data_IF_030649698109
#
_entry.id   IF_030649698109
#
_cell.length_a   1.000
_cell.length_b   1.000
_cell.length_c   1.000
_cell.angle_alpha   90.00
_cell.angle_beta   90.00
_cell.angle_gamma   90.00
#
_symmetry.space_group_name_H-M   'P 1'
#
loop_
_entity.id
_entity.type
_entity.pdbx_description
1 polymer ?
#
# COMPACT_ATOMS: atom_id res chain seq x y z
N UNK A 1 -59.52 47.57 1.59
CA UNK A 1 -58.71 46.65 1.91
C UNK A 1 -58.24 45.49 1.16
N UNK A 2 -57.13 45.89 0.16
CA UNK A 2 -56.16 44.70 -0.97
C UNK A 2 -55.59 43.72 -0.53
N UNK A 3 -56.15 42.76 -0.11
CA UNK A 3 -55.63 41.73 0.15
C UNK A 3 -54.60 41.75 -0.95
N UNK A 4 -53.35 41.00 -0.19
CA UNK A 4 -52.22 40.93 -1.42
C UNK A 4 -51.60 39.30 -1.80
N UNK A 5 -52.34 39.31 -3.02
CA UNK A 5 -51.96 37.57 -3.69
C UNK A 5 -51.01 36.62 -3.59
N UNK A 6 -50.02 37.89 -3.32
CA UNK A 6 -48.46 37.81 -3.62
C UNK A 6 -47.91 36.42 -2.10
N UNK A 7 -48.24 36.84 -1.06
CA UNK A 7 -48.10 36.22 0.22
C UNK A 7 -47.93 34.79 0.51
N UNK A 8 -49.17 34.27 -0.21
CA UNK A 8 -49.44 32.82 -0.10
C UNK A 8 -48.17 32.11 -0.87
N UNK A 9 -47.62 32.30 -2.13
CA UNK A 9 -47.03 31.07 -2.79
C UNK A 9 -45.60 31.64 -2.08
N UNK A 10 -45.22 33.14 -1.81
CA UNK A 10 -43.52 33.31 -1.08
C UNK A 10 -43.63 32.17 0.13
N UNK A 11 -44.59 31.98 1.19
CA UNK A 11 -44.71 31.55 2.50
C UNK A 11 -45.16 29.65 2.14
N UNK A 12 -45.70 29.37 0.89
CA UNK A 12 -45.67 27.94 0.58
C UNK A 12 -43.95 27.53 0.23
N UNK A 13 -43.62 27.99 -0.67
CA UNK A 13 -42.28 28.22 -0.96
C UNK A 13 -41.13 27.92 -0.26
N UNK A 14 -41.63 29.33 1.21
CA UNK A 14 -40.46 29.02 2.00
C UNK A 14 -40.58 27.35 3.17
N UNK A 15 -41.91 27.31 3.20
CA UNK A 15 -42.25 26.33 4.09
C UNK A 15 -41.68 24.91 3.22
N UNK A 16 -41.77 25.13 2.07
CA UNK A 16 -41.31 23.65 1.26
C UNK A 16 -39.44 24.14 1.05
N UNK A 17 -39.23 24.62 1.11
CA UNK A 17 -37.73 24.96 1.02
C UNK A 17 -36.92 24.40 2.44
N UNK A 18 -37.99 25.29 3.80
CA UNK A 18 -37.30 24.73 5.12
C UNK A 18 -37.87 23.29 5.41
N UNK A 19 -38.96 22.30 4.93
CA UNK A 19 -39.01 21.14 4.81
C UNK A 19 -38.07 20.00 4.58
N UNK A 20 -37.47 20.82 2.97
CA UNK A 20 -36.32 20.19 2.53
C UNK A 20 -34.93 20.05 3.01
N UNK A 21 -34.83 21.20 3.65
CA UNK A 21 -33.47 21.68 4.08
C UNK A 21 -33.19 21.17 5.72
N UNK A 22 -34.73 20.63 6.71
CA UNK A 22 -34.92 19.58 7.52
C UNK A 22 -34.39 18.50 7.09
N UNK A 23 -35.12 17.69 5.84
CA UNK A 23 -34.83 16.58 5.50
C UNK A 23 -33.96 16.28 5.00
N UNK A 24 -33.07 16.99 4.13
CA UNK A 24 -31.64 17.07 3.81
C UNK A 24 -30.35 17.28 5.03
N UNK A 25 -31.16 18.16 6.30
CA UNK A 25 -30.27 18.34 7.10
C UNK A 25 -29.56 17.01 7.47
N UNK A 26 -28.08 17.26 8.15
CA UNK A 26 -28.11 15.84 8.21
C UNK A 26 -28.24 15.30 10.03
N UNK A 27 -29.33 14.53 10.23
CA UNK A 27 -29.37 14.46 11.76
C UNK A 27 -28.50 14.78 12.87
N UNK A 28 -28.96 15.65 13.94
CA UNK A 28 -28.06 15.60 14.63
C UNK A 28 -27.52 14.38 15.64
N UNK A 29 -26.37 14.43 15.31
CA UNK A 29 -25.30 13.33 16.02
C UNK A 29 -25.83 13.09 17.06
N UNK A 30 -26.42 11.94 17.88
CA UNK A 30 -26.58 11.59 19.04
C UNK A 30 -25.34 11.73 19.80
N UNK A 31 -24.66 11.85 21.01
CA UNK A 31 -24.29 10.94 21.88
C UNK A 31 -23.83 9.79 21.57
N UNK A 32 -22.59 9.49 21.58
CA UNK A 32 -21.53 8.44 20.91
C UNK A 32 -21.82 7.54 21.86
N UNK A 33 -22.88 6.52 21.65
CA UNK A 33 -22.68 5.20 22.29
C UNK A 33 -21.84 4.33 21.93
N UNK A 34 -21.18 3.10 22.47
CA UNK A 34 -20.22 1.87 22.50
C UNK A 34 -20.43 1.57 20.54
N UNK A 35 -19.46 1.36 20.32
CA UNK A 35 -19.70 1.45 18.67
C UNK A 35 -20.44 0.02 18.55
N UNK A 36 -21.51 -0.45 17.11
CA UNK A 36 -22.27 -1.21 17.11
C UNK A 36 -21.93 -1.64 15.90
N UNK A 37 -21.59 -2.48 15.77
CA UNK A 37 -21.09 -3.33 14.52
C UNK A 37 -22.15 -3.20 13.78
N UNK A 38 -22.14 -3.06 12.34
CA UNK A 38 -22.75 -3.03 10.71
C UNK A 38 -23.46 -4.27 10.85
N UNK A 39 -25.15 -4.19 10.99
CA UNK A 39 -25.72 -5.49 10.47
C UNK A 39 -26.26 -5.63 9.24
N UNK A 40 -25.28 -6.03 8.46
CA UNK A 40 -25.93 -6.02 7.13
C UNK A 40 -26.85 -7.51 6.74
N UNK A 41 -27.60 -7.01 5.45
CA UNK A 41 -28.66 -8.21 5.42
C UNK A 41 -27.39 -9.13 4.23
N UNK A 42 -27.97 -10.65 4.43
CA UNK A 42 -27.37 -11.88 3.86
C UNK A 42 -27.36 -11.48 2.40
N UNK A 43 -26.23 -11.75 1.47
CA UNK A 43 -26.20 -11.94 0.18
C UNK A 43 -26.97 -12.60 -0.59
N UNK A 44 -27.42 -13.81 -0.27
CA UNK A 44 -28.40 -15.09 -0.63
C UNK A 44 -30.17 -14.38 -0.13
N UNK A 45 -30.63 -13.32 0.70
CA UNK A 45 -31.58 -13.09 1.00
C UNK A 45 -31.63 -11.25 0.17
N UNK A 46 -30.87 -11.16 0.04
CA UNK A 46 -30.88 -9.83 -0.79
C UNK A 46 -30.95 -10.21 -2.40
N UNK A 47 -30.14 -11.70 -2.94
CA UNK A 47 -30.32 -11.66 -4.28
C UNK A 47 -31.81 -12.27 -4.75
N UNK A 48 -32.53 -13.24 -3.51
CA UNK A 48 -33.70 -13.61 -3.64
C UNK A 48 -34.72 -12.68 -3.55
N UNK A 49 -34.95 -11.40 -2.99
CA UNK A 49 -35.47 -10.38 -2.64
C UNK A 49 -35.71 -9.41 -4.14
N UNK A 50 -34.10 -8.90 -4.53
CA UNK A 50 -33.64 -8.07 -5.08
C UNK A 50 -33.96 -8.68 -6.84
N UNK A 51 -34.45 -9.70 -7.39
CA UNK A 51 -34.36 -10.09 -8.15
C UNK A 51 -34.51 -9.16 -9.33
N UNK A 52 -33.64 -8.92 -10.54
CA UNK A 52 -33.62 -7.96 -11.04
C UNK A 52 -32.94 -6.35 -10.92
N UNK A 53 -32.72 -6.13 -9.76
CA UNK A 53 -32.54 -4.80 -8.97
C UNK A 53 -31.42 -4.98 -8.43
N UNK A 54 -30.42 -6.24 -8.06
CA UNK A 54 -29.69 -6.41 -7.72
C UNK A 54 -28.48 -5.32 -7.60
N UNK A 55 -28.12 -4.68 -8.72
CA UNK A 55 -27.32 -3.53 -9.34
C UNK A 55 -27.85 -2.01 -8.55
N UNK A 56 -28.92 -1.85 -8.22
CA UNK A 56 -29.82 -0.89 -7.62
C UNK A 56 -29.44 -1.24 -5.88
N UNK A 57 -30.02 -2.44 -5.32
CA UNK A 57 -28.80 -2.24 -4.10
C UNK A 57 -27.79 -2.27 -4.24
N UNK A 58 -26.86 -2.78 -4.84
CA UNK A 58 -25.66 -2.19 -4.93
C UNK A 58 -24.97 -1.48 -4.77
N UNK A 59 -25.40 -0.32 -5.83
CA UNK A 59 -25.72 1.11 -5.42
C UNK A 59 -25.88 1.79 -3.99
N UNK A 60 -27.12 1.28 -3.75
CA UNK A 60 -27.65 2.03 -2.63
C UNK A 60 -26.51 1.81 -1.45
N UNK A 61 -26.27 0.38 -1.08
CA UNK A 61 -25.48 0.21 0.11
C UNK A 61 -23.53 0.87 -0.35
N UNK A 62 -23.35 1.08 -1.99
CA UNK A 62 -22.78 1.91 -1.98
C UNK A 62 -22.26 3.74 -1.19
N UNK A 63 -23.57 3.98 -1.45
CA UNK A 63 -23.87 5.43 -0.83
C UNK A 63 -23.90 5.39 0.53
N UNK A 64 -24.44 4.18 0.77
CA UNK A 64 -24.53 3.87 2.94
C UNK A 64 -22.40 3.71 2.74
N UNK A 65 -21.53 3.06 2.05
CA UNK A 65 -20.40 3.07 2.31
C UNK A 65 -19.57 4.33 2.88
N UNK A 66 -19.85 5.23 1.62
CA UNK A 66 -19.14 6.44 1.23
C UNK A 66 -19.46 6.84 2.36
N UNK A 67 -21.08 7.05 2.97
CA UNK A 67 -21.49 7.97 3.79
C UNK A 67 -20.91 7.50 5.69
N UNK A 68 -20.78 6.49 5.47
CA UNK A 68 -19.91 5.62 6.49
C UNK A 68 -18.45 6.25 7.02
N UNK A 69 -17.45 5.96 5.55
CA UNK A 69 -16.26 6.28 5.31
C UNK A 69 -16.36 7.52 5.64
N UNK A 70 -17.28 8.78 5.50
CA UNK A 70 -17.47 10.31 5.68
C UNK A 70 -17.55 10.25 7.24
N UNK A 71 -18.24 9.91 7.84
CA UNK A 71 -18.76 9.96 9.32
C UNK A 71 -17.29 8.89 10.09
N UNK A 72 -17.00 8.01 9.65
CA UNK A 72 -15.74 7.61 10.58
C UNK A 72 -14.54 8.09 11.47
N UNK A 73 -14.68 8.22 12.36
CA UNK A 73 -13.19 8.75 13.52
C UNK A 73 -12.72 7.59 14.41
N UNK A 74 -12.43 6.35 13.96
CA UNK A 74 -12.54 5.52 15.23
C UNK A 74 -11.80 4.38 14.16
N UNK A 75 -11.11 3.54 14.68
CA UNK A 75 -10.59 2.02 13.99
C UNK A 75 -11.83 1.28 13.35
N UNK A 76 -12.60 1.36 14.47
CA UNK A 76 -13.57 0.52 14.40
C UNK A 76 -14.86 0.52 13.52
N UNK A 77 -14.98 2.10 13.68
CA UNK A 77 -15.62 2.40 12.04
C UNK A 77 -15.25 2.76 11.06
N UNK A 78 -13.78 2.59 10.95
CA UNK A 78 -13.34 2.44 9.51
C UNK A 78 -13.27 1.07 9.28
N UNK A 79 -13.22 0.06 10.17
CA UNK A 79 -13.41 -1.29 9.22
C UNK A 79 -15.00 -1.56 9.24
N UNK A 80 -15.85 -0.70 9.74
CA UNK A 80 -17.19 -1.66 9.34
C UNK A 80 -17.68 -0.61 7.60
N UNK A 81 -16.32 -0.42 7.19
CA UNK A 81 -16.00 -0.08 5.68
C UNK A 81 -16.09 -1.45 4.65
N UNK A 82 -15.67 -2.35 5.53
CA UNK A 82 -15.18 -3.60 4.86
C UNK A 82 -16.56 -4.40 4.27
N UNK A 83 -17.43 -4.92 5.63
CA UNK A 83 -18.45 -5.82 5.25
C UNK A 83 -19.68 -5.19 4.33
N UNK A 84 -19.65 -3.73 4.05
CA UNK A 84 -20.37 -3.22 2.97
C UNK A 84 -19.44 -3.33 1.51
N UNK A 85 -18.10 -2.90 1.73
CA UNK A 85 -17.66 -3.28 0.05
C UNK A 85 -17.47 -4.93 0.04
N UNK A 86 -17.06 -5.90 0.64
CA UNK A 86 -17.47 -6.99 0.99
C UNK A 86 -18.77 -7.72 0.15
N UNK A 87 -20.01 -7.30 0.95
CA UNK A 87 -21.63 -7.42 0.19
C UNK A 87 -21.71 -6.59 -0.86
N UNK A 88 -21.32 -5.32 -1.35
CA UNK A 88 -21.85 -4.99 -2.50
C UNK A 88 -20.85 -5.52 -3.79
N UNK A 89 -19.21 -6.46 -3.52
CA UNK A 89 -18.62 -6.62 -4.68
C UNK A 89 -18.93 -8.28 -4.83
N UNK A 90 -19.86 -8.93 -3.58
CA UNK A 90 -20.19 -10.45 -3.82
C UNK A 90 -21.96 -9.94 -4.55
N UNK A 91 -22.41 -8.94 -4.76
CA UNK A 91 -23.74 -8.56 -5.39
C UNK A 91 -23.46 -8.23 -6.70
N UNK A 92 -22.50 -7.25 -6.78
CA UNK A 92 -21.64 -7.07 -8.11
C UNK A 92 -20.35 -6.90 -8.08
N UNK A 93 -19.70 -8.02 -8.77
CA UNK A 93 -18.25 -8.63 -8.82
C UNK A 93 -17.30 -7.41 -10.14
N UNK A 94 -18.67 -6.49 -10.73
CA UNK A 94 -17.72 -5.57 -11.87
C UNK A 94 -17.86 -4.30 -10.98
N UNK A 95 -18.26 -4.05 -10.17
CA UNK A 95 -18.04 -2.85 -9.37
C UNK A 95 -17.06 -2.24 -8.80
N UNK A 96 -16.03 -2.06 -9.77
CA UNK A 96 -14.54 -1.52 -10.01
C UNK A 96 -14.29 -0.79 -8.46
N UNK A 97 -14.75 0.40 -8.78
CA UNK A 97 -14.38 1.40 -7.75
C UNK A 97 -14.60 1.53 -5.98
N UNK A 98 -15.68 0.32 -5.47
CA UNK A 98 -15.63 -0.78 -4.76
C UNK A 98 -13.99 -0.94 -3.86
N UNK A 99 -13.91 -1.46 -4.65
CA UNK A 99 -12.06 -2.11 -4.67
C UNK A 99 -11.48 -0.96 -3.62
N UNK A 100 -10.90 -0.50 -5.02
CA UNK A 100 -10.48 0.90 -4.66
C UNK A 100 -10.43 1.74 -3.81
N UNK A 101 -11.68 2.14 -3.56
CA UNK A 101 -12.04 3.46 -2.61
C UNK A 101 -12.17 2.58 -1.24
N UNK A 102 -12.75 1.34 -0.96
CA UNK A 102 -12.64 0.77 0.19
C UNK A 102 -11.39 0.37 0.83
N UNK A 103 -10.16 -0.41 -0.15
CA UNK A 103 -9.43 -0.42 0.16
C UNK A 103 -8.15 0.71 0.41
N UNK A 104 -8.54 1.63 0.00
CA UNK A 104 -7.67 2.86 0.03
C UNK A 104 -8.39 3.84 1.25
N UNK A 105 -9.21 2.60 2.04
CA UNK A 105 -9.90 3.98 2.90
C UNK A 105 -9.87 3.61 4.29
N UNK A 106 -9.87 1.66 4.44
CA UNK A 106 -9.97 0.95 5.65
C UNK A 106 -8.24 1.27 6.30
N UNK A 107 -6.91 1.37 5.88
CA UNK A 107 -6.25 1.29 6.29
C UNK A 107 -5.99 2.48 7.14
N UNK A 108 -5.94 2.67 8.62
CA UNK A 108 -5.97 3.91 9.48
C UNK A 108 -5.12 3.61 10.84
N UNK A 109 -3.98 4.69 11.13
CA UNK A 109 -3.56 5.20 12.05
C UNK A 109 -4.11 5.71 13.41
N UNK A 110 -4.80 7.00 12.46
CA UNK A 110 -5.38 7.67 13.47
C UNK A 110 -4.61 8.10 14.84
N UNK A 111 -3.58 9.09 13.82
CA UNK A 111 -2.13 9.33 15.40
C UNK A 111 -1.71 8.01 16.05
N UNK A 112 -2.01 6.93 16.08
CA UNK A 112 -1.45 5.84 16.95
C UNK A 112 -0.02 5.50 16.05
N UNK A 113 0.89 4.29 16.49
CA UNK A 113 2.30 3.95 15.70
C UNK A 113 2.14 2.76 14.87
N UNK A 114 0.48 2.08 15.03
CA UNK A 114 0.47 0.91 14.71
C UNK A 114 -0.88 1.66 13.69
N UNK A 115 -0.73 0.60 11.98
CA UNK A 115 -1.81 0.58 11.37
C UNK A 115 -2.99 -0.73 11.81
N UNK A 116 -3.91 -0.04 11.45
CA UNK A 116 -5.17 -0.93 11.85
C UNK A 116 -5.75 -1.31 10.46
N UNK A 117 -6.72 -2.12 9.98
CA UNK A 117 -7.64 -2.78 9.21
C UNK A 117 -6.81 -3.07 8.13
N UNK A 118 -5.65 -3.37 8.04
CA UNK A 118 -4.90 -3.61 6.83
C UNK A 118 -5.18 -4.79 5.89
N UNK A 119 -5.43 -5.84 6.79
CA UNK A 119 -5.94 -6.76 6.62
C UNK A 119 -6.79 -7.20 5.41
N UNK A 120 -8.02 -6.42 5.82
CA UNK A 120 -9.01 -6.06 5.34
C UNK A 120 -8.99 -5.67 3.89
N UNK A 121 -8.05 -4.44 3.98
CA UNK A 121 -7.74 -3.72 2.42
C UNK A 121 -6.88 -4.95 1.41
N UNK A 122 -6.26 -5.38 2.03
CA UNK A 122 -5.27 -6.18 1.05
C UNK A 122 -6.33 -7.42 0.65
N UNK A 123 -6.99 -8.18 1.30
CA UNK A 123 -8.24 -9.27 0.71
C UNK A 123 -9.11 -8.82 0.50
N UNK A 124 -9.51 -7.35 0.36
CA UNK A 124 -10.60 -6.75 -0.92
C UNK A 124 -9.80 -6.44 -2.32
N UNK A 125 -8.53 -5.92 -1.79
CA UNK A 125 -7.34 -5.75 -3.40
C UNK A 125 -7.68 -7.01 -4.09
N UNK A 126 -6.70 -8.49 -3.58
CA UNK A 126 -6.54 -9.37 -4.34
C UNK A 126 -7.80 -9.70 -4.83
N UNK A 127 -9.07 -10.03 -3.83
CA UNK A 127 -10.48 -9.99 -4.67
C UNK A 127 -10.55 -9.27 -5.66
N UNK A 128 -10.48 -8.56 -5.61
CA UNK A 128 -11.01 -7.32 -7.18
C UNK A 128 -9.27 -7.69 -7.79
N UNK A 129 -8.62 -8.26 -7.83
CA UNK A 129 -7.11 -8.31 -9.19
C UNK A 129 -7.31 -9.45 -9.20
N UNK A 130 -8.60 -10.41 -8.94
CA UNK A 130 -8.58 -11.19 -9.38
C UNK A 130 -9.77 -11.30 -10.85
N UNK A 131 -10.54 -10.49 -10.81
CA UNK A 131 -11.59 -9.41 -11.74
C UNK A 131 -11.10 -8.56 -12.69
N UNK A 132 -9.85 -7.68 -12.62
CA UNK A 132 -9.41 -6.99 -13.21
C UNK A 132 -7.50 -6.62 -12.84
N UNK A 133 -6.97 -7.66 -13.22
CA UNK A 133 -5.59 -7.81 -13.21
C UNK A 133 -4.55 -6.89 -13.50
N UNK A 134 -5.31 -6.00 -14.64
CA UNK A 134 -4.47 -5.07 -14.67
C UNK A 134 -4.98 -3.73 -14.40
N UNK A 135 -5.94 -3.60 -13.33
CA UNK A 135 -6.18 -2.43 -12.57
C UNK A 135 -5.05 -1.87 -12.06
N UNK A 136 -4.40 -0.68 -12.54
CA UNK A 136 -2.73 -0.21 -12.42
C UNK A 136 -2.79 0.43 -10.72
N UNK A 137 -4.10 1.24 -10.47
CA UNK A 137 -4.41 1.58 -9.33
C UNK A 137 -4.61 0.49 -8.24
N UNK A 138 -5.61 -0.70 -8.12
CA UNK A 138 -5.67 -1.80 -7.51
C UNK A 138 -3.79 -2.61 -7.10
N UNK A 139 -3.17 -2.28 -8.23
CA UNK A 139 -1.68 -2.94 -7.77
C UNK A 139 -0.80 -2.56 -7.35
N UNK A 140 -0.84 -1.04 -7.62
CA UNK A 140 -0.48 -0.19 -6.68
C UNK A 140 -0.29 -0.24 -5.19
N UNK A 141 -1.70 -0.26 -4.75
CA UNK A 141 -2.28 0.07 -3.60
C UNK A 141 -2.09 -1.25 -2.99
N UNK A 142 -2.07 -2.64 -3.56
CA UNK A 142 -1.43 -3.74 -3.14
C UNK A 142 -0.30 -4.13 -2.74
N UNK A 143 0.68 -3.22 -3.97
CA UNK A 143 2.28 -3.45 -3.33
C UNK A 143 2.47 -2.71 -2.53
N UNK A 144 1.73 -1.34 -1.87
CA UNK A 144 1.85 -0.82 -1.24
C UNK A 144 1.21 -1.48 0.56
N UNK A 145 0.73 -1.79 0.45
CA UNK A 145 0.10 -2.92 1.69
C UNK A 145 1.03 -3.61 1.98
N UNK A 146 1.36 -4.57 1.13
CA UNK A 146 2.63 -5.20 1.28
C UNK A 146 3.94 -4.96 1.71
N UNK A 147 4.19 -4.22 1.05
CA UNK A 147 5.54 -3.48 1.56
C UNK A 147 5.53 -2.78 2.90
N UNK A 148 4.30 -2.21 3.63
CA UNK A 148 4.34 -1.17 3.96
C UNK A 148 3.93 -1.63 5.03
N UNK A 149 2.70 -2.43 5.42
CA UNK A 149 1.82 -2.74 6.07
C UNK A 149 2.51 -4.65 7.07
N UNK A 150 2.42 -5.37 5.79
CA UNK A 150 2.75 -6.78 6.19
C UNK A 150 4.41 -7.21 5.80
N UNK A 151 5.32 -5.94 5.84
CA UNK A 151 6.42 -6.21 4.87
C UNK A 151 7.04 -7.98 4.56
N UNK A 152 6.23 -7.55 3.46
CA UNK A 152 6.27 -8.80 2.62
C UNK A 152 6.60 -8.58 0.58
N UNK A 153 8.11 -7.86 1.27
CA UNK A 153 8.77 -7.51 0.04
C UNK A 153 8.50 -8.04 -1.14
N UNK A 154 9.00 -9.67 -0.88
CA UNK A 154 9.11 -10.49 -2.18
C UNK A 154 7.79 -10.23 -3.18
N UNK A 155 6.42 -10.28 -2.51
CA UNK A 155 5.30 -10.21 -3.16
C UNK A 155 5.41 -8.72 -3.31
N UNK A 156 5.53 -8.25 -2.78
CA UNK A 156 5.26 -6.84 -3.09
C UNK A 156 6.15 -6.13 -4.46
N UNK A 157 7.16 -6.65 -4.85
CA UNK A 157 8.23 -6.19 -5.84
C UNK A 157 7.74 -7.13 -6.92
N UNK A 158 6.78 -8.51 -6.54
CA UNK A 158 6.40 -8.80 -8.16
C UNK A 158 4.97 -8.20 -8.58
N UNK A 159 4.65 -7.72 -7.59
CA UNK A 159 3.02 -6.83 -7.95
C UNK A 159 3.50 -5.30 -8.26
N UNK A 160 4.71 -5.20 -7.72
CA UNK A 160 5.18 -3.80 -8.49
C UNK A 160 6.24 -4.06 -9.93
N UNK A 161 6.21 -5.21 -10.33
CA UNK A 161 6.91 -5.21 -11.47
C UNK A 161 5.88 -5.59 -12.45
N UNK A 162 5.05 -6.07 -12.06
CA UNK A 162 3.82 -6.73 -13.03
C UNK A 162 3.33 -5.35 -12.95
N UNK A 163 3.17 -4.18 -12.37
CA UNK A 163 1.63 -2.67 -12.03
C UNK A 163 3.31 -1.81 -13.18
N UNK A 164 4.39 -1.81 -13.47
CA UNK A 164 5.44 -1.04 -13.92
C UNK A 164 4.89 -1.57 -15.87
N UNK A 165 4.62 -2.31 -15.60
CA UNK A 165 4.26 -2.57 -17.00
C UNK A 165 3.00 -2.57 -17.86
N UNK A 166 2.48 -2.22 -17.10
CA UNK A 166 0.85 -1.79 -17.23
C UNK A 166 1.00 -0.42 -18.17
N UNK A 167 -0.19 -0.33 -19.14
CA UNK A 167 -0.62 1.10 -19.70
C UNK A 167 -0.65 2.20 -19.01
N UNK A 168 0.21 3.38 -18.78
CA UNK A 168 0.12 4.29 -17.90
C UNK A 168 0.84 4.38 -16.53
N UNK A 169 1.25 3.11 -16.53
CA UNK A 169 2.78 3.26 -15.33
C UNK A 169 3.16 4.13 -15.17
N UNK A 170 3.44 4.84 -13.90
CA UNK A 170 4.46 5.70 -13.73
C UNK A 170 5.53 4.58 -13.53
N UNK A 171 6.54 5.28 -13.98
CA UNK A 171 8.48 5.48 -14.49
C UNK A 171 9.08 4.73 -13.00
N UNK A 172 8.23 5.23 -11.39
CA UNK A 172 9.25 5.06 -10.46
C UNK A 172 8.38 4.00 -9.57
N UNK A 173 7.86 2.96 -10.56
CA UNK A 173 7.01 1.63 -10.23
C UNK A 173 8.29 0.63 -10.63
N UNK A 174 8.92 0.49 -11.62
CA UNK A 174 9.76 -0.09 -12.12
C UNK A 174 10.83 -0.13 -11.12
N UNK A 175 11.19 1.32 -10.70
CA UNK A 175 12.45 1.52 -9.73
C UNK A 175 12.02 0.88 -8.26
N UNK A 176 10.84 1.20 -7.73
CA UNK A 176 10.13 0.71 -7.15
C UNK A 176 10.50 -0.70 -6.84
N UNK A 177 10.26 -1.96 -7.97
CA UNK A 177 10.30 -3.21 -7.56
C UNK A 177 11.74 -3.83 -7.71
N UNK A 178 12.46 -3.06 -8.50
CA UNK A 178 13.93 -3.44 -7.89
C UNK A 178 14.59 -3.41 -6.58
N UNK A 179 14.01 -2.22 -6.20
CA UNK A 179 14.28 -2.06 -4.75
C UNK A 179 13.82 -3.15 -3.62
N UNK A 180 12.38 -3.07 -3.73
CA UNK A 180 11.55 -4.15 -3.08
C UNK A 180 12.21 -5.40 -3.23
N UNK A 181 12.73 -6.15 -4.40
CA UNK A 181 13.69 -7.04 -4.05
C UNK A 181 15.00 -7.49 -3.57
N UNK A 182 15.53 -5.96 -3.57
CA UNK A 182 16.88 -6.22 -2.92
C UNK A 182 16.18 -6.09 -1.31
N UNK A 183 15.44 -5.20 -1.00
CA UNK A 183 14.88 -5.36 0.21
C UNK A 183 14.49 -6.94 0.47
N UNK A 184 13.99 -7.67 -0.37
CA UNK A 184 13.37 -9.21 0.03
C UNK A 184 14.81 -10.35 0.05
N UNK A 185 15.62 -9.55 -0.16
CA UNK A 185 17.34 -10.47 -0.37
C UNK A 185 17.07 -11.22 -1.78
N UNK A 186 16.26 -10.80 -2.60
CA UNK A 186 16.09 -11.60 -4.06
C UNK A 186 17.05 -10.64 -4.48
N UNK A 187 18.71 -9.94 -4.48
CA UNK A 187 19.16 -9.06 -5.04
C UNK A 187 18.70 -9.49 -6.48
N UNK A 188 18.99 -10.54 -7.08
CA UNK A 188 19.29 -10.79 -8.63
C UNK A 188 18.28 -10.88 -9.27
N UNK A 189 17.01 -10.90 -8.92
CA UNK A 189 15.71 -10.47 -9.35
C UNK A 189 15.45 -9.04 -9.95
N UNK A 190 16.01 -7.96 -8.85
CA UNK A 190 16.76 -6.74 -9.02
C UNK A 190 16.64 -6.79 -9.80
N UNK A 191 17.86 -7.31 -10.41
CA UNK A 191 19.40 -6.98 -11.31
C UNK A 191 18.20 -7.01 -12.86
N UNK A 192 18.09 -8.55 -12.82
CA UNK A 192 17.41 -8.94 -14.34
C UNK A 192 16.81 -7.95 -14.73
N UNK A 193 15.59 -7.57 -13.61
CA UNK A 193 14.46 -6.45 -14.05
C UNK A 193 14.96 -5.34 -14.19
N UNK A 194 16.36 -4.87 -13.39
CA UNK A 194 16.91 -3.45 -13.89
C UNK A 194 17.81 -3.93 -15.28
N UNK A 195 18.28 -5.15 -15.56
CA UNK A 195 18.87 -5.29 -17.02
C UNK A 195 17.90 -5.19 -18.34
N UNK A 196 16.69 -5.91 -17.51
CA UNK A 196 15.84 -5.98 -18.76
C UNK A 196 15.00 -4.47 -18.96
N UNK A 197 14.81 -3.67 -18.12
CA UNK A 197 14.69 -2.32 -18.08
C UNK A 197 15.77 -1.22 -18.94
N UNK A 198 17.11 -1.97 -19.10
CA UNK A 198 17.91 -1.29 -19.23
C UNK A 198 18.01 -1.33 -21.21
N UNK A 199 18.36 -2.82 -21.16
CA UNK A 199 17.79 -2.96 -22.57
C UNK A 199 16.32 -2.36 -23.21
N UNK A 200 15.40 -1.96 -22.90
CA UNK A 200 14.31 -1.48 -23.48
C UNK A 200 14.30 -0.30 -23.24
N UNK A 201 15.35 0.24 -22.70
CA UNK A 201 15.46 2.08 -22.70
C UNK A 201 15.64 2.60 -23.92
N UNK A 202 14.55 3.28 -24.20
CA UNK A 202 14.55 4.27 -25.88
C UNK A 202 15.33 5.51 -25.42
N UNK A 203 15.11 6.06 -24.33
CA UNK A 203 16.14 7.32 -23.96
C UNK A 203 17.40 7.36 -23.55
N UNK A 204 17.96 8.02 -23.35
CA UNK A 204 19.43 8.17 -22.94
C UNK A 204 19.36 8.40 -21.33
N UNK A 205 18.38 9.53 -21.08
CA UNK A 205 18.14 9.44 -19.64
C UNK A 205 17.52 7.63 -19.01
N UNK A 206 16.50 7.78 -19.09
CA UNK A 206 16.21 5.88 -18.69
C UNK A 206 17.39 4.87 -18.90
N UNK A 207 18.36 5.38 -19.78
CA UNK A 207 19.35 4.49 -20.04
C UNK A 207 20.47 4.27 -18.46
N UNK A 208 20.67 5.98 -18.72
CA UNK A 208 21.88 5.97 -17.18
C UNK A 208 21.15 5.78 -16.08
N UNK A 209 19.78 6.14 -16.08
CA UNK A 209 18.92 5.46 -14.70
C UNK A 209 18.85 4.23 -14.40
N UNK A 210 19.16 2.98 -15.35
CA UNK A 210 18.94 1.82 -14.94
C UNK A 210 20.39 1.49 -14.63
N UNK A 211 21.43 1.99 -15.50
CA UNK A 211 23.04 1.39 -15.54
C UNK A 211 23.20 1.93 -13.98
N UNK A 212 23.03 3.33 -13.56
CA UNK A 212 23.03 3.55 -12.01
C UNK A 212 22.32 2.73 -11.46
N UNK A 213 20.97 2.22 -11.35
CA UNK A 213 20.31 1.13 -10.80
C UNK A 213 20.87 -0.10 -10.42
N UNK A 214 21.43 -0.47 -11.19
CA UNK A 214 21.92 -2.11 -11.55
C UNK A 214 23.59 -1.67 -10.79
N UNK A 215 24.43 -0.74 -11.04
CA UNK A 215 25.24 -0.58 -9.50
C UNK A 215 25.26 -0.26 -8.57
N UNK A 216 24.00 0.05 -7.93
CA UNK A 216 23.29 0.36 -6.84
C UNK A 216 22.81 -1.24 -6.22
N UNK A 217 22.13 -1.96 -7.55
CA UNK A 217 21.77 -3.52 -6.64
C UNK A 217 23.64 -4.22 -6.58
N UNK A 218 24.23 -4.12 -6.99
CA UNK A 218 25.45 -4.99 -7.31
C UNK A 218 26.14 -4.59 -6.12
N UNK A 219 26.08 -3.49 -5.49
CA UNK A 219 26.60 -2.56 -4.32
C UNK A 219 25.69 -3.73 -3.25
N UNK A 220 24.34 -3.20 -3.17
CA UNK A 220 23.77 -4.20 -2.40
C UNK A 220 24.06 -5.84 -2.09
N UNK A 221 23.90 -6.18 -3.14
CA UNK A 221 24.37 -7.74 -3.42
C UNK A 221 25.56 -7.90 -2.44
N UNK A 222 26.78 -7.15 -2.43
CA UNK A 222 27.99 -7.20 -1.88
C UNK A 222 27.51 -7.27 -0.41
N UNK A 223 27.14 -5.57 -0.12
CA UNK A 223 26.46 -6.01 0.89
C UNK A 223 25.88 -6.32 1.80
N UNK A 224 24.62 -7.31 1.40
CA UNK A 224 23.76 -8.41 2.08
C UNK A 224 25.13 -9.94 2.26
N UNK A 225 25.85 -9.96 1.61
CA UNK A 225 26.88 -10.70 1.76
C UNK A 225 27.85 -10.55 2.73
N UNK A 226 28.04 -9.18 3.04
CA UNK A 226 29.07 -9.38 4.09
C UNK A 226 28.20 -9.67 5.37
N UNK A 227 26.44 -8.54 5.24
CA UNK A 227 26.03 -8.85 6.32
C UNK A 227 25.61 -10.20 6.94
N UNK A 228 25.53 -11.53 5.85
CA UNK A 228 25.64 -12.78 5.78
C UNK A 228 26.76 -13.26 6.62
N UNK A 229 27.65 -12.88 6.34
CA UNK A 229 29.09 -12.88 7.10
C UNK A 229 29.84 -12.61 8.74
N UNK A 230 28.47 -11.54 8.62
CA UNK A 230 28.94 -11.02 9.74
C UNK A 230 27.80 -11.72 11.17
N UNK A 231 26.60 -11.99 10.16
CA UNK A 231 25.69 -13.01 10.95
C UNK A 231 26.22 -14.03 11.42
N UNK A 232 27.09 -15.09 10.67
CA UNK A 232 27.34 -16.44 10.75
C UNK A 232 28.75 -16.76 12.20
N UNK A 233 29.26 -14.80 11.78
CA UNK A 233 30.40 -14.55 13.13
C UNK A 233 29.57 -14.48 14.30
N UNK A 234 28.61 -13.65 14.31
CA UNK A 234 28.38 -13.67 15.87
C UNK A 234 27.63 -14.86 16.26
N UNK A 235 27.18 -15.94 15.42
CA UNK A 235 26.79 -17.20 16.01
C UNK A 235 27.89 -18.04 16.56
N UNK A 236 29.00 -17.95 15.59
CA UNK A 236 30.31 -18.67 16.01
C UNK A 236 30.85 -18.16 17.52
N UNK A 237 31.21 -16.54 17.53
CA UNK A 237 31.73 -15.73 18.70
C UNK A 237 31.04 -14.92 19.57
N UNK A 238 29.32 -14.32 19.56
CA UNK A 238 29.21 -13.83 20.18
C UNK A 238 29.15 -12.72 20.10
N UNK A 239 29.74 -12.20 19.11
CA UNK A 239 30.20 -10.81 19.19
C UNK A 239 30.19 -10.11 17.75
N UNK A 240 30.21 -9.07 17.13
CA UNK A 240 30.10 -8.26 16.13
C UNK A 240 32.08 -8.60 15.84
N UNK A 241 32.58 -8.73 14.74
CA UNK A 241 33.46 -8.40 14.14
C UNK A 241 33.94 -7.30 14.02
N UNK A 242 35.54 -7.04 14.62
CA UNK A 242 35.72 -5.60 14.55
C UNK A 242 36.14 -4.76 13.01
N UNK A 243 36.07 -5.52 12.01
CA UNK A 243 36.17 -4.90 10.67
C UNK A 243 35.81 -5.87 9.71
N UNK A 244 35.46 -5.70 8.73
CA UNK A 244 35.63 -6.44 6.82
C UNK A 244 36.18 -7.80 7.07
N UNK A 245 37.63 -6.55 6.97
CA UNK A 245 38.71 -8.05 6.68
C UNK A 245 39.32 -8.98 7.78
N UNK A 246 39.24 -8.72 8.73
CA UNK A 246 38.66 -9.56 10.06
C UNK A 246 37.77 -11.30 8.94
N UNK A 247 36.47 -10.86 8.85
CA UNK A 247 35.61 -11.64 8.04
C UNK A 247 36.54 -12.37 6.77
N UNK A 248 37.20 -11.65 6.15
CA UNK A 248 37.83 -12.83 4.79
C UNK A 248 39.43 -13.47 5.93
N UNK A 249 39.71 -13.20 6.67
CA UNK A 249 41.10 -13.53 7.02
C UNK A 249 40.33 -15.28 7.78
N UNK A 250 39.23 -14.80 8.84
CA UNK A 250 39.00 -16.19 9.31
C UNK A 250 38.07 -16.81 8.37
N UNK A 251 37.94 -16.79 7.06
CA UNK A 251 37.54 -17.28 6.23
C UNK A 251 35.51 -17.13 6.25
N UNK A 252 35.44 -16.53 6.94
CA UNK A 252 33.71 -16.16 6.39
C UNK A 252 33.29 -15.40 5.34
N UNK A 253 34.23 -14.61 5.04
CA UNK A 253 34.37 -14.63 3.63
C UNK A 253 35.16 -15.55 2.51
N UNK A 254 34.32 -16.06 1.55
CA UNK A 254 35.28 -16.43 0.58
C UNK A 254 36.20 -15.97 -0.09
N UNK A 255 35.87 -14.93 -0.71
CA UNK A 255 36.64 -13.89 -1.30
C UNK A 255 36.09 -12.35 -0.75
N UNK A 256 37.44 -11.29 -0.59
CA UNK A 256 37.46 -10.05 -0.30
C UNK A 256 35.86 -9.77 -0.49
N UNK A 257 35.38 -8.58 -0.48
CA UNK A 257 34.12 -8.13 -1.14
C UNK A 257 34.99 -6.72 -2.10
N UNK A 258 33.98 -6.80 -3.11
CA UNK A 258 34.40 -5.49 -4.02
C UNK A 258 33.40 -4.63 -4.09
N UNK A 259 33.67 -3.32 -3.93
CA UNK A 259 32.62 -2.36 -3.73
C UNK A 259 32.59 -2.01 -5.58
N UNK A 260 31.45 -2.00 -6.24
CA UNK A 260 31.54 -1.73 -7.98
C UNK A 260 31.61 -0.46 -8.06
N UNK A 261 31.57 0.75 -7.17
CA UNK A 261 31.96 2.06 -7.12
C UNK A 261 33.55 2.70 -6.73
N UNK A 262 34.51 1.79 -6.27
CA UNK A 262 35.89 1.86 -6.08
C UNK A 262 35.92 2.03 -4.29
N UNK A 263 35.13 2.17 -3.47
CA UNK A 263 34.89 1.95 -2.51
C UNK A 263 35.32 0.59 -1.64
N UNK A 264 35.58 0.77 0.11
CA UNK A 264 35.87 0.31 0.95
C UNK A 264 34.41 0.01 1.70
N UNK A 265 34.42 -1.13 2.67
CA UNK A 265 33.54 -1.66 3.28
C UNK A 265 33.72 -1.38 4.63
N UNK A 266 32.87 -0.89 5.49
CA UNK A 266 32.97 -0.80 7.14
C UNK A 266 31.38 -1.26 7.53
N UNK A 267 32.01 -1.98 8.88
CA UNK A 267 30.94 -1.96 9.71
C UNK A 267 29.94 -0.80 10.60
N UNK A 268 28.94 -0.61 10.73
CA UNK A 268 27.92 0.60 11.14
C UNK A 268 27.99 0.16 12.82
N UNK A 269 27.23 0.76 13.60
CA UNK A 269 27.24 0.63 14.56
C UNK A 269 26.21 -0.21 15.09
N UNK A 270 25.10 -0.44 14.00
CA UNK A 270 24.31 -0.89 14.42
C UNK A 270 24.53 -2.88 13.83
N UNK A 271 26.05 -2.70 13.22
CA UNK A 271 26.36 -4.04 13.40
C UNK A 271 26.45 -4.67 11.80
N UNK A 272 25.88 -3.83 10.59
CA UNK A 272 25.66 -4.00 9.59
C UNK A 272 26.48 -3.06 8.63
N UNK A 273 26.91 -4.24 7.41
CA UNK A 273 27.68 -3.33 6.81
C UNK A 273 27.45 -2.06 5.58
N UNK A 274 28.35 -1.47 5.52
CA UNK A 274 27.78 -0.05 4.71
C UNK A 274 29.17 -0.06 3.51
N UNK A 275 28.76 0.69 2.63
CA UNK A 275 30.05 1.24 2.13
C UNK A 275 30.26 2.76 2.05
N UNK A 276 32.19 3.03 1.69
CA UNK A 276 32.31 4.03 1.81
C UNK A 276 31.83 5.05 0.71
N UNK A 277 31.29 4.54 -0.23
CA UNK A 277 30.78 5.37 -1.79
C UNK A 277 29.09 5.81 -1.13
N UNK A 278 28.70 4.55 -1.08
CA UNK A 278 26.97 4.50 -0.52
C UNK A 278 26.89 4.69 0.94
N UNK A 279 26.57 5.53 1.61
CA UNK A 279 25.95 5.40 2.79
C UNK A 279 24.53 4.69 3.12
N UNK A 280 23.91 4.62 1.96
CA UNK A 280 22.49 4.62 2.63
C UNK A 280 22.03 3.16 1.38
N UNK A 281 21.46 1.89 2.68
CA UNK A 281 21.46 0.86 1.56
C UNK A 281 20.45 0.83 0.92
N UNK A 282 20.03 0.03 -0.31
CA UNK A 282 18.36 0.35 -1.11
C UNK A 282 17.78 -0.37 -0.20
N UNK A 283 16.59 0.21 0.71
CA UNK A 283 15.67 0.18 1.52
C UNK A 283 14.69 0.88 0.71
N UNK A 284 13.50 0.35 1.19
CA UNK A 284 12.35 1.34 1.43
C UNK A 284 12.31 2.28 2.46
N UNK A 285 12.23 2.98 2.75
CA UNK A 285 12.03 4.27 3.89
C UNK A 285 10.65 4.29 4.01
N UNK A 286 10.36 3.38 5.22
CA UNK A 286 8.72 3.44 6.04
C UNK A 286 8.94 4.90 7.21
N UNK A 287 7.92 5.73 7.14
CA UNK A 287 8.02 6.53 7.88
C UNK A 287 7.96 6.62 9.27
N UNK A 288 7.90 4.93 9.34
CA UNK A 288 7.77 4.73 10.97
C UNK A 288 8.98 4.44 11.71
N UNK A 289 9.95 3.91 10.31
CA UNK A 289 11.80 3.56 11.42
C UNK A 289 12.61 5.14 11.35
N UNK A 290 11.82 5.92 11.79
CA UNK A 290 12.26 7.17 12.34
C UNK A 290 13.38 7.22 13.28
N UNK A 291 12.70 5.73 14.51
CA UNK A 291 13.63 5.62 16.13
C UNK A 291 14.90 4.40 15.83
N UNK A 292 15.40 4.40 14.75
CA UNK A 292 16.86 4.58 14.96
C UNK A 292 17.68 4.90 13.94
N UNK A 293 18.53 6.28 14.20
CA UNK A 293 19.18 6.86 14.34
C UNK A 293 19.67 7.29 15.67
#
# INVERSE_FOLDING_TARGET
MKSRPFLLPVVTSLCGLVALLLLVAPPRKPPRGPHQEVLLPREDVLRAVGRGYIQLIADYLWIQLVQTAGRARTAEEYRDLYPYAELITDLDPHFDIVYRFAAGTLPTNLGRETWVNTEESTRLLRKGLALFPDDLKMNMLLAYNLSTFEKNYQEAAKVAERASRLPGAPAYLSQLATRLYAQAGSVDAGLALAQSLLDSAEDEATRQLFEQRIRDLELEAELQRVDAAIARFRETFGTTPPDVDTLSWLGFLSEPPQDPQGGGFFIGSDGRAYSTTQQRRLEIFTPFNRDRG
#
